data_IF_414833103060
#
_entry.id   IF_414833103060
#
_cell.length_a   1.000
_cell.length_b   1.000
_cell.length_c   1.000
_cell.angle_alpha   90.00
_cell.angle_beta   90.00
_cell.angle_gamma   90.00
#
_symmetry.space_group_name_H-M   'P 1'
#
loop_
_entity.id
_entity.type
_entity.pdbx_description
1 polymer ?
#
# COMPACT_ATOMS: atom_id res chain seq x y z
N UNK A 1 11.77 -39.67 -23.93
CA UNK A 1 11.75 -38.17 -22.87
C UNK A 1 10.08 -37.82 -22.90
N UNK A 2 9.89 -37.72 -21.36
CA UNK A 2 8.68 -37.33 -20.94
C UNK A 2 8.81 -35.60 -20.38
N UNK A 3 8.45 -34.76 -21.23
CA UNK A 3 8.92 -33.47 -21.55
C UNK A 3 7.35 -33.02 -19.46
N UNK A 4 8.17 -32.47 -18.54
CA UNK A 4 6.94 -32.93 -17.31
C UNK A 4 6.04 -31.68 -18.25
N UNK A 5 5.11 -32.09 -17.89
CA UNK A 5 3.64 -31.06 -17.68
C UNK A 5 3.65 -29.90 -16.84
N UNK A 6 4.34 -29.07 -17.51
CA UNK A 6 4.54 -27.50 -16.93
C UNK A 6 2.90 -27.48 -16.24
N UNK A 7 2.73 -27.40 -15.21
CA UNK A 7 1.16 -27.05 -15.03
C UNK A 7 1.03 -25.33 -15.34
N UNK A 8 -0.02 -25.40 -16.29
CA UNK A 8 -0.91 -24.21 -16.68
C UNK A 8 -1.27 -23.68 -15.67
N UNK A 9 0.00 -21.86 -15.15
CA UNK A 9 -0.31 -21.45 -14.16
C UNK A 9 -2.01 -20.68 -14.91
N UNK A 10 -2.67 -20.81 -13.65
CA UNK A 10 -4.34 -19.99 -13.55
C UNK A 10 -3.75 -18.51 -14.14
N UNK A 11 -4.72 -17.86 -14.79
CA UNK A 11 -5.08 -16.27 -14.52
C UNK A 11 -4.33 -15.90 -13.46
N UNK A 12 -5.47 -15.67 -12.73
CA UNK A 12 -5.55 -15.52 -11.26
C UNK A 12 -4.06 -15.75 -10.20
N UNK A 13 -3.76 -16.69 -10.41
CA UNK A 13 -2.29 -16.35 -9.98
C UNK A 13 -1.36 -15.72 -10.81
N UNK A 14 -1.07 -15.50 -12.10
CA UNK A 14 -0.44 -14.38 -12.69
C UNK A 14 -0.61 -13.23 -12.31
N UNK A 15 -1.83 -12.70 -12.04
CA UNK A 15 -1.93 -11.84 -11.86
C UNK A 15 -1.44 -11.53 -10.10
N UNK A 16 -1.51 -12.39 -9.37
CA UNK A 16 -1.00 -12.32 -7.80
C UNK A 16 0.42 -12.59 -7.91
N UNK A 17 0.49 -13.10 -8.80
CA UNK A 17 3.10 -12.45 -8.49
C UNK A 17 3.27 -11.39 -9.84
N UNK A 18 2.82 -10.56 -10.61
CA UNK A 18 2.56 -9.58 -11.32
C UNK A 18 2.10 -8.36 -11.72
N UNK A 19 1.28 -8.35 -10.12
CA UNK A 19 0.41 -7.22 -10.12
C UNK A 19 1.00 -6.09 -9.60
N UNK A 20 2.40 -5.87 -9.01
CA UNK A 20 3.29 -4.88 -9.06
C UNK A 20 3.83 -4.56 -10.35
N UNK A 21 4.22 -4.82 -11.17
CA UNK A 21 5.00 -4.84 -12.43
C UNK A 21 3.82 -4.18 -13.61
N UNK A 22 2.68 -4.57 -13.37
CA UNK A 22 1.28 -4.11 -14.30
C UNK A 22 1.06 -2.39 -13.53
N UNK A 23 0.78 -2.61 -11.94
CA UNK A 23 0.79 -1.14 -11.09
C UNK A 23 1.70 -0.52 -11.55
N UNK A 24 3.16 -0.98 -11.85
CA UNK A 24 4.15 0.50 -11.93
C UNK A 24 3.87 1.04 -13.26
N UNK A 25 3.78 0.19 -14.36
CA UNK A 25 3.28 0.76 -15.67
C UNK A 25 2.07 1.46 -15.65
N UNK A 26 0.92 1.15 -15.15
CA UNK A 26 -0.36 2.07 -15.19
C UNK A 26 0.07 2.84 -14.42
N UNK A 27 0.61 3.09 -12.89
CA UNK A 27 1.06 4.27 -12.25
C UNK A 27 1.87 5.21 -13.35
N UNK A 28 2.94 4.80 -14.10
CA UNK A 28 3.26 5.96 -15.42
C UNK A 28 2.39 6.08 -16.01
N UNK A 29 1.68 5.40 -17.05
CA UNK A 29 0.95 6.17 -17.41
C UNK A 29 -0.38 7.05 -17.11
N UNK A 30 -1.23 6.35 -16.19
CA UNK A 30 -1.94 7.40 -15.28
C UNK A 30 -1.31 8.80 -15.10
N UNK A 31 -0.15 9.00 -14.49
CA UNK A 31 0.85 10.43 -14.38
C UNK A 31 1.08 11.05 -15.86
N UNK A 32 1.37 10.04 -16.74
CA UNK A 32 1.43 10.87 -17.83
C UNK A 32 0.44 11.66 -19.01
N UNK A 33 -0.83 10.43 -18.79
CA UNK A 33 -2.21 11.42 -18.92
C UNK A 33 -3.18 11.96 -17.96
N UNK A 34 -2.47 12.27 -16.46
CA UNK A 34 -3.14 12.84 -15.46
C UNK A 34 -3.37 14.73 -16.28
N UNK A 35 -2.74 15.35 -16.40
CA UNK A 35 -3.09 16.46 -16.97
C UNK A 35 -4.25 16.57 -17.71
N UNK A 36 -4.77 15.86 -18.68
CA UNK A 36 -5.77 15.33 -19.67
C UNK A 36 -7.18 15.35 -18.67
N UNK A 37 -7.11 14.91 -17.64
CA UNK A 37 -8.06 14.37 -16.79
C UNK A 37 -8.04 15.80 -15.49
N UNK A 38 -7.46 15.65 -14.58
CA UNK A 38 -7.75 16.84 -13.41
C UNK A 38 -7.65 18.31 -14.09
N UNK A 39 -7.29 18.67 -15.48
CA UNK A 39 -7.39 20.21 -15.88
C UNK A 39 -8.44 20.79 -15.42
N UNK A 40 -9.87 20.30 -14.92
CA UNK A 40 -11.14 20.73 -14.58
C UNK A 40 -11.47 20.41 -13.53
N UNK A 41 -10.30 19.52 -12.62
CA UNK A 41 -11.25 19.29 -11.38
C UNK A 41 -11.19 20.25 -10.50
N UNK A 42 -11.96 20.14 -9.33
CA UNK A 42 -11.49 20.50 -7.61
C UNK A 42 -9.99 20.29 -7.89
N UNK A 43 -9.32 21.25 -7.05
CA UNK A 43 -8.07 20.80 -6.39
C UNK A 43 -7.73 20.11 -5.50
N UNK A 44 -8.67 19.51 -4.73
CA UNK A 44 -8.94 18.56 -3.64
C UNK A 44 -8.85 17.44 -4.11
N UNK A 45 -9.42 17.10 -5.50
CA UNK A 45 -9.98 15.68 -5.89
C UNK A 45 -9.03 15.76 -6.47
N UNK A 46 -8.43 16.81 -7.07
CA UNK A 46 -6.57 16.59 -8.39
C UNK A 46 -5.73 15.75 -7.42
N UNK A 47 -5.09 16.51 -6.11
CA UNK A 47 -4.64 16.41 -5.15
C UNK A 47 -4.60 14.67 -4.61
N UNK A 48 -5.91 14.38 -4.35
CA UNK A 48 -6.17 13.03 -3.98
C UNK A 48 -5.89 12.11 -4.99
N UNK A 49 -6.21 12.16 -6.23
CA UNK A 49 -5.83 11.36 -7.53
C UNK A 49 -4.24 11.00 -7.54
N UNK A 50 -3.77 11.57 -7.70
CA UNK A 50 -2.17 11.68 -7.64
C UNK A 50 -1.79 10.89 -6.59
N UNK A 51 -2.06 10.59 -5.70
CA UNK A 51 -1.94 9.37 -4.26
C UNK A 51 -2.03 7.91 -4.92
N UNK A 52 -2.90 7.62 -5.90
CA UNK A 52 -3.22 6.43 -6.13
C UNK A 52 -1.23 6.18 -7.22
N UNK A 53 -1.89 6.70 -8.37
CA UNK A 53 -0.14 6.43 -9.06
C UNK A 53 1.35 6.56 -8.25
N UNK A 54 1.31 8.10 -7.34
CA UNK A 54 2.55 7.62 -5.98
C UNK A 54 2.43 6.17 -5.52
N UNK A 55 1.24 5.98 -4.69
CA UNK A 55 1.53 4.11 -4.77
C UNK A 55 2.16 3.19 -5.06
N UNK A 56 1.23 3.43 -6.33
CA UNK A 56 1.71 2.16 -7.51
C UNK A 56 3.04 2.53 -7.64
N UNK A 57 3.64 3.65 -8.03
CA UNK A 57 5.37 3.63 -7.93
C UNK A 57 6.27 3.25 -6.48
N UNK A 58 5.68 3.68 -5.47
CA UNK A 58 6.15 3.10 -4.34
C UNK A 58 6.32 1.54 -3.87
N UNK A 59 5.04 0.82 -4.46
CA UNK A 59 4.96 -0.33 -4.22
C UNK A 59 5.89 -1.32 -4.92
N UNK A 60 6.18 -0.61 -6.52
CA UNK A 60 7.53 -0.93 -7.13
C UNK A 60 9.02 -1.68 -6.32
N UNK A 61 9.37 -0.39 -5.67
CA UNK A 61 10.27 -0.15 -5.07
C UNK A 61 10.01 -1.69 -3.35
N UNK A 62 8.35 -1.35 -3.40
CA UNK A 62 8.52 -2.79 -1.38
C UNK A 62 8.51 -3.60 -2.24
N UNK A 63 8.10 -4.27 -3.33
CA UNK A 63 7.51 -5.67 -3.81
C UNK A 63 7.97 -5.96 -4.57
N UNK A 64 9.31 -5.48 -5.37
CA UNK A 64 9.64 -6.02 -6.39
C UNK A 64 10.80 -7.41 -6.25
N UNK A 65 11.02 -7.94 -7.02
CA UNK A 65 11.02 -9.57 -6.40
C UNK A 65 10.43 -10.10 -5.33
N UNK A 66 9.56 -9.63 -4.71
CA UNK A 66 8.72 -10.05 -3.26
C UNK A 66 9.97 -9.57 -2.09
N UNK A 67 10.45 -8.34 -2.13
CA UNK A 67 11.65 -8.20 -1.06
C UNK A 67 10.68 -7.84 0.03
N UNK A 68 9.16 -7.34 -0.10
CA UNK A 68 8.59 -7.04 1.65
C UNK A 68 8.31 -8.24 2.14
N UNK A 69 7.59 -8.98 1.36
CA UNK A 69 6.96 -10.35 1.88
C UNK A 69 7.66 -11.03 2.51
N UNK A 70 9.04 -11.39 1.59
CA UNK A 70 11.14 -11.76 2.64
C UNK A 70 10.86 -11.13 3.92
N UNK A 71 11.43 -9.90 3.32
CA UNK A 71 11.60 -8.71 4.78
C UNK A 71 10.82 -8.98 5.62
N UNK A 72 9.23 -9.02 5.42
CA UNK A 72 8.74 -9.08 6.58
C UNK A 72 8.59 -10.67 7.32
N UNK A 73 8.66 -11.45 6.54
CA UNK A 73 8.17 -12.95 7.24
C UNK A 73 9.47 -13.45 8.02
N UNK A 74 10.65 -12.70 7.24
CA UNK A 74 11.77 -12.60 8.31
C UNK A 74 11.99 -12.17 9.50
N UNK A 75 11.58 -11.15 9.45
CA UNK A 75 11.47 -10.22 10.96
C UNK A 75 10.63 -10.54 11.46
N UNK A 76 9.32 -11.23 11.27
CA UNK A 76 7.83 -11.54 11.98
C UNK A 76 7.97 -12.84 12.64
N UNK A 77 8.41 -13.76 11.55
CA UNK A 77 8.21 -15.46 11.97
C UNK A 77 9.20 -16.25 11.37
N UNK A 78 10.51 -15.30 11.53
CA UNK A 78 11.26 -16.59 11.53
C UNK A 78 11.80 -17.19 9.90
N UNK A 79 11.46 -16.32 8.85
CA UNK A 79 11.01 -16.84 7.38
C UNK A 79 9.84 -17.86 7.27
N UNK A 80 9.19 -17.82 7.73
CA UNK A 80 7.89 -18.51 8.04
C UNK A 80 7.04 -17.78 6.85
N UNK A 81 5.96 -18.43 6.49
CA UNK A 81 4.96 -17.41 4.99
C UNK A 81 3.63 -16.74 6.16
N UNK A 82 3.67 -16.01 7.33
CA UNK A 82 2.91 -15.61 8.02
C UNK A 82 2.29 -14.38 7.35
N UNK A 83 3.23 -13.57 5.99
CA UNK A 83 2.30 -13.01 5.09
C UNK A 83 2.65 -13.99 3.73
N UNK A 84 1.61 -14.12 3.38
CA UNK A 84 1.52 -15.48 1.97
C UNK A 84 1.35 -14.33 1.11
N UNK A 85 1.67 -15.04 -0.31
CA UNK A 85 1.56 -13.68 -1.62
C UNK A 85 0.35 -13.21 -2.15
N UNK A 86 -0.66 -14.23 -1.69
CA UNK A 86 -2.31 -13.68 -1.96
C UNK A 86 -2.51 -12.60 -0.83
N UNK A 87 -2.20 -12.47 0.52
CA UNK A 87 -2.34 -11.62 0.92
C UNK A 87 -1.94 -10.49 0.71
N UNK A 88 -0.56 -10.22 0.15
CA UNK A 88 -0.23 -9.51 -0.32
C UNK A 88 -0.73 -8.76 -1.20
N UNK A 89 -0.81 -9.32 -2.14
CA UNK A 89 -2.22 -9.00 -3.43
C UNK A 89 -3.20 -8.47 -2.51
N UNK A 90 -3.84 -9.02 -2.03
CA UNK A 90 -5.41 -8.35 -1.55
C UNK A 90 -5.38 -7.08 -0.94
N UNK A 91 -4.04 -7.14 0.45
CA UNK A 91 -4.00 -6.09 0.67
C UNK A 91 -3.43 -4.34 -0.28
N UNK A 92 -2.48 -4.90 -1.08
CA UNK A 92 -2.56 -3.81 -2.33
C UNK A 92 -2.93 -3.20 -2.91
N UNK A 93 -3.84 -4.49 -4.08
CA UNK A 93 -4.46 -4.22 -4.92
C UNK A 93 -5.94 -4.07 -4.63
N UNK A 94 -6.78 -4.70 -4.12
CA UNK A 94 -8.24 -4.49 -3.41
C UNK A 94 -8.46 -3.89 -2.56
N UNK A 95 -7.60 -3.74 -1.56
CA UNK A 95 -7.34 -3.00 -0.27
C UNK A 95 -6.78 -1.15 -0.25
N UNK A 96 -5.27 -1.22 -0.68
CA UNK A 96 -4.69 -0.04 -1.08
C UNK A 96 -5.45 0.82 -2.13
N UNK A 97 -5.40 0.24 -3.37
CA UNK A 97 -6.16 1.14 -4.81
C UNK A 97 -7.58 0.87 -4.85
N UNK A 98 -7.97 0.16 -3.84
CA UNK A 98 -9.62 0.42 -3.42
C UNK A 98 -10.12 1.19 -2.73
N UNK A 99 -9.25 1.14 -1.93
CA UNK A 99 -9.40 2.64 -0.51
C UNK A 99 -9.41 3.94 -1.20
N UNK A 100 -8.19 3.89 -1.97
CA UNK A 100 -7.51 5.53 -2.49
C UNK A 100 -8.65 5.91 -3.59
N UNK A 101 -9.47 4.84 -4.31
CA UNK A 101 -10.11 4.99 -5.52
C UNK A 101 -12.02 5.18 -4.84
N UNK A 102 -12.10 4.80 -3.63
CA UNK A 102 -12.86 4.59 -3.27
C UNK A 102 -13.19 6.33 -2.45
N UNK A 103 -12.27 6.76 -1.67
CA UNK A 103 -11.80 7.99 -1.14
C UNK A 103 -11.91 9.33 -2.44
N UNK A 104 -11.64 8.95 -3.78
CA UNK A 104 -11.66 9.75 -4.74
C UNK A 104 -12.72 9.93 -5.23
N UNK A 105 -13.60 8.51 -4.98
CA UNK A 105 -15.64 8.76 -5.41
C UNK A 105 -15.82 9.67 -4.40
N UNK A 106 -15.43 9.06 -2.96
CA UNK A 106 -16.56 10.18 -2.26
C UNK A 106 -16.11 11.37 -1.87
N UNK A 107 -14.87 11.96 -2.48
CA UNK A 107 -14.68 13.64 -2.52
C UNK A 107 -15.00 13.78 -3.41
N UNK A 108 -15.38 13.25 -4.73
CA UNK A 108 -15.81 14.01 -5.59
C UNK A 108 -17.49 13.55 -5.36
N UNK A 109 -18.49 13.17 -4.80
CA UNK A 109 -19.87 12.61 -4.67
C UNK A 109 -20.17 13.23 -3.31
N UNK A 110 -19.83 12.99 -2.20
CA UNK A 110 -20.23 13.25 -0.52
C UNK A 110 -19.30 14.35 -0.48
N UNK A 111 -18.47 14.43 0.15
CA UNK A 111 -17.27 15.61 0.50
C UNK A 111 -15.68 15.56 0.49
N UNK A 112 -15.38 16.98 -0.43
CA UNK A 112 -13.98 16.98 -0.75
C UNK A 112 -13.25 16.83 0.45
N UNK A 113 -13.63 16.24 1.88
CA UNK A 113 -12.35 16.33 3.01
C UNK A 113 -12.45 14.61 3.35
N UNK A 114 -13.28 14.20 2.75
CA UNK A 114 -12.45 12.60 2.53
C UNK A 114 -11.72 12.04 1.33
N UNK A 115 -11.47 13.07 0.44
CA UNK A 115 -10.07 13.05 0.00
C UNK A 115 -8.41 12.51 0.84
N UNK A 116 -8.72 13.01 1.65
CA UNK A 116 -7.65 12.78 3.03
C UNK A 116 -8.15 12.05 3.50
N UNK A 117 -8.70 10.53 3.21
CA UNK A 117 -8.22 9.03 3.25
C UNK A 117 -7.17 8.62 2.19
N UNK A 118 -7.26 9.09 1.08
CA UNK A 118 -6.12 8.67 0.50
C UNK A 118 -5.16 9.40 0.61
N UNK A 119 -4.92 10.54 0.92
CA UNK A 119 -3.51 11.47 1.55
C UNK A 119 -2.85 10.65 2.90
N UNK A 120 -3.69 9.80 3.72
CA UNK A 120 -3.37 9.31 4.84
C UNK A 120 -2.82 7.98 4.93
N UNK A 121 -3.19 7.33 4.01
CA UNK A 121 -3.10 6.29 4.09
C UNK A 121 -1.40 6.18 3.05
N UNK A 122 -0.92 6.72 2.66
CA UNK A 122 0.42 6.56 2.41
C UNK A 122 1.26 7.67 2.90
N UNK A 123 0.84 8.85 3.89
CA UNK A 123 1.36 9.15 4.56
C UNK A 123 1.73 8.64 6.01
N UNK A 124 0.76 7.77 6.37
CA UNK A 124 1.13 6.92 7.62
C UNK A 124 1.88 5.82 6.91
N UNK A 125 2.05 4.89 6.20
CA UNK A 125 2.78 4.60 5.49
C UNK A 125 4.47 4.70 5.52
N UNK A 126 4.48 5.74 4.77
CA UNK A 126 6.06 6.37 5.06
C UNK A 126 6.40 6.46 6.18
N UNK A 127 5.59 6.85 7.17
CA UNK A 127 6.26 7.14 8.39
C UNK A 127 6.64 5.85 9.07
N UNK A 128 6.05 4.93 8.79
CA UNK A 128 6.37 3.42 8.92
C UNK A 128 7.91 3.22 8.73
N UNK A 129 7.70 3.43 7.35
CA UNK A 129 8.88 2.86 7.05
C UNK A 129 10.35 3.87 7.25
N UNK A 130 10.03 4.92 7.65
CA UNK A 130 11.18 5.91 8.24
C UNK A 130 11.25 5.79 9.76
N UNK A 131 10.12 6.00 10.45
CA UNK A 131 10.35 4.97 11.88
C UNK A 131 10.82 4.02 12.04
N UNK A 132 10.46 2.54 11.45
CA UNK A 132 11.08 1.36 11.42
C UNK A 132 12.48 1.34 10.67
N UNK A 133 13.25 2.43 9.50
CA UNK A 133 14.68 2.50 9.38
C UNK A 133 15.27 3.25 10.88
N UNK A 134 15.05 4.27 11.16
CA UNK A 134 15.60 4.54 12.30
C UNK A 134 15.88 3.92 13.46
N UNK A 135 14.25 3.21 13.70
CA UNK A 135 14.86 1.95 14.95
C UNK A 135 15.92 1.14 14.88
N UNK A 136 15.51 0.64 13.60
CA UNK A 136 16.30 -0.97 13.39
C UNK A 136 17.79 -0.27 12.42
N UNK A 137 17.76 0.76 12.47
CA UNK A 137 19.00 1.39 11.48
C UNK A 137 19.85 1.05 10.45
N UNK A 138 18.41 0.48 9.42
CA UNK A 138 18.94 -0.31 8.39
C UNK A 138 17.10 0.33 7.10
N UNK A 139 18.28 -0.24 6.09
CA UNK A 139 16.89 -0.02 4.93
C UNK A 139 15.92 -1.02 5.40
N UNK A 140 14.80 -0.32 4.97
CA UNK A 140 13.55 -1.60 4.49
C UNK A 140 12.98 -1.24 3.17
N UNK A 141 12.51 -2.20 2.41
CA UNK A 141 12.09 -2.06 1.27
C UNK A 141 10.70 -1.14 1.10
N UNK A 142 11.02 -0.14 0.29
CA UNK A 142 9.71 0.90 0.11
C UNK A 142 10.17 2.31 0.97
N UNK A 143 11.49 2.33 1.65
CA UNK A 143 11.75 3.67 2.23
C UNK A 143 11.99 4.56 1.28
N UNK A 144 13.41 4.20 0.16
CA UNK A 144 13.44 5.99 -0.16
C UNK A 144 12.03 6.25 -1.29
N UNK A 145 11.07 5.39 -1.72
CA UNK A 145 10.24 5.86 -2.55
C UNK A 145 8.93 6.60 -1.29
N UNK A 146 9.17 5.89 0.04
CA UNK A 146 8.34 6.79 0.72
C UNK A 146 8.67 8.07 1.42
N UNK A 147 10.16 8.04 0.95
CA UNK A 147 10.49 9.83 1.69
C UNK A 147 10.88 10.60 0.47
N UNK A 148 11.09 10.31 -0.66
CA UNK A 148 11.22 10.88 -2.15
C UNK A 148 10.24 11.01 -2.60
N UNK A 149 8.73 10.09 -2.97
CA UNK A 149 7.71 9.95 -3.40
C UNK A 149 6.28 10.51 -2.25
N UNK A 150 6.33 9.86 -0.94
CA UNK A 150 5.26 10.22 -0.62
C UNK A 150 4.98 10.95 0.65
N UNK A 151 6.45 11.50 0.92
CA UNK A 151 6.62 13.06 1.75
C UNK A 151 6.02 14.01 1.16
N UNK A 152 6.33 14.76 -0.08
CA UNK A 152 6.46 15.53 -0.77
C UNK A 152 4.96 15.45 -1.35
N UNK A 153 4.29 14.51 -1.64
CA UNK A 153 2.82 14.46 -2.48
C UNK A 153 2.23 14.79 -1.06
N UNK A 154 2.07 13.72 -0.14
CA UNK A 154 1.41 14.17 0.97
C UNK A 154 1.33 15.60 1.43
N UNK A 155 2.12 16.28 1.49
CA UNK A 155 2.70 17.08 2.41
C UNK A 155 1.82 18.18 0.92
N UNK A 156 2.13 17.81 -0.58
CA UNK A 156 1.36 18.86 -1.18
C UNK A 156 -0.10 18.68 -0.96
N UNK A 157 -0.35 17.78 -1.70
CA UNK A 157 -2.26 17.51 -0.81
C UNK A 157 -2.95 17.56 0.29
N UNK A 158 -2.00 17.73 1.49
CA UNK A 158 -2.60 18.37 2.78
C UNK A 158 -2.92 20.04 2.29
N UNK A 159 -1.25 20.41 1.97
CA UNK A 159 -1.50 21.65 1.52
C UNK A 159 -3.06 22.35 0.75
N UNK A 160 -2.85 22.04 -0.49
CA UNK A 160 -3.87 21.65 -1.56
C UNK A 160 -5.23 21.43 -0.85
N UNK A 161 -5.78 20.49 -0.19
CA UNK A 161 -6.90 20.30 0.39
C UNK A 161 -7.30 20.97 1.27
N UNK A 162 -6.67 21.41 2.44
CA UNK A 162 -6.59 22.67 3.42
C UNK A 162 -7.02 23.97 3.02
N UNK A 163 -6.19 24.44 1.99
CA UNK A 163 -6.87 25.70 0.86
C UNK A 163 -7.93 25.58 0.38
N UNK A 164 -8.43 24.23 0.25
CA UNK A 164 -9.74 24.63 -0.86
C UNK A 164 -10.85 24.03 0.22
N UNK A 165 -10.38 24.26 1.26
CA UNK A 165 -11.65 24.51 2.58
C UNK A 165 -12.37 23.14 3.53
N UNK A 166 -11.24 21.39 2.52
CA UNK A 166 -11.97 20.21 2.66
C UNK A 166 -11.06 19.79 4.25
N UNK A 167 -10.12 20.72 4.92
CA UNK A 167 -9.63 20.54 5.81
C UNK A 167 -9.70 20.46 7.12
N UNK A 168 -11.37 20.22 7.62
CA UNK A 168 -11.75 20.73 8.94
C UNK A 168 -10.80 19.48 9.87
N UNK A 169 -11.07 19.30 11.03
CA UNK A 169 -10.59 18.65 12.14
C UNK A 169 -11.19 17.07 11.87
N UNK A 170 -12.44 17.09 11.62
CA UNK A 170 -13.60 15.79 11.52
C UNK A 170 -13.21 15.83 10.76
N UNK A 171 -12.57 15.95 9.51
CA UNK A 171 -11.61 15.24 8.36
C UNK A 171 -10.57 14.72 8.38
N UNK A 172 -9.68 15.47 8.95
CA UNK A 172 -8.46 14.90 9.22
C UNK A 172 -8.64 13.90 10.00
N UNK A 173 -9.26 13.73 11.15
CA UNK A 173 -9.66 12.92 12.19
C UNK A 173 -9.90 11.26 11.18
N UNK A 174 -10.54 11.41 10.36
CA UNK A 174 -11.79 10.43 9.64
C UNK A 174 -10.05 9.87 8.91
N UNK A 175 -9.89 10.69 8.39
CA UNK A 175 -8.23 10.17 7.05
C UNK A 175 -7.57 9.63 8.27
N UNK A 176 -7.28 9.85 8.91
CA UNK A 176 -5.49 9.95 10.25
C UNK A 176 -6.38 8.54 10.58
N UNK A 177 -7.98 8.13 11.39
CA UNK A 177 -8.12 7.11 11.42
C UNK A 177 -8.87 5.91 10.94
N UNK A 178 -9.03 6.25 9.43
CA UNK A 178 -8.39 5.22 8.08
C UNK A 178 -7.38 4.49 7.98
N UNK A 179 -6.46 5.74 8.11
CA UNK A 179 -5.27 4.99 7.98
C UNK A 179 -4.55 4.16 9.13
N UNK A 180 -5.08 4.17 9.89
CA UNK A 180 -4.19 3.67 11.21
C UNK A 180 -5.03 2.44 11.36
N UNK A 181 -6.36 2.61 11.17
CA UNK A 181 -7.14 1.35 11.73
C UNK A 181 -6.94 0.19 10.26
N UNK A 182 -6.71 0.26 8.83
CA UNK A 182 -6.30 -0.30 7.62
C UNK A 182 -4.99 -0.94 8.22
N UNK A 183 -3.73 -0.39 8.71
CA UNK A 183 -2.41 -0.42 9.02
C UNK A 183 -2.76 -1.30 10.42
N UNK A 184 -3.66 -1.56 10.87
CA UNK A 184 -3.54 -2.32 12.81
C UNK A 184 -4.40 -3.48 12.03
N UNK A 185 -5.68 -3.45 10.94
CA UNK A 185 -5.80 -4.60 10.67
C UNK A 185 -5.06 -5.61 9.71
N UNK A 186 -4.58 -5.09 9.08
CA UNK A 186 -2.94 -5.67 8.75
C UNK A 186 -1.99 -6.13 9.30
N UNK A 187 -1.48 -5.53 10.57
CA UNK A 187 -0.71 -5.63 10.89
C UNK A 187 -1.21 -7.44 11.87
N UNK A 188 -2.58 -6.78 12.10
CA UNK A 188 -3.28 -8.32 13.14
C UNK A 188 -4.02 -9.27 12.45
N UNK A 189 -3.80 -9.37 11.37
CA UNK A 189 -3.80 -10.37 10.00
C UNK A 189 -2.53 -11.21 10.18
N UNK A 190 -1.43 -10.37 9.88
CA UNK A 190 -0.05 -10.92 10.13
C UNK A 190 0.24 -11.81 11.39
N UNK A 191 0.16 -11.04 12.27
CA UNK A 191 0.41 -11.51 13.86
C UNK A 191 -0.42 -13.05 14.29
N UNK A 192 -2.08 -12.66 13.21
CA UNK A 192 -2.47 -14.02 13.72
C UNK A 192 -2.11 -15.41 12.89
N UNK A 193 -2.04 -14.81 11.95
CA UNK A 193 -1.41 -16.32 10.58
C UNK A 193 0.43 -16.39 11.54
N UNK A 194 1.44 -15.77 11.56
CA UNK A 194 1.88 -15.87 12.73
C UNK A 194 1.74 -16.86 14.25
N UNK A 195 0.85 -16.46 14.84
CA UNK A 195 0.23 -17.42 15.67
C UNK A 195 -0.22 -18.84 15.77
N UNK A 196 -0.93 -18.49 14.40
CA UNK A 196 -1.57 -20.13 13.65
C UNK A 196 0.01 -20.94 13.25
N UNK A 197 1.01 -20.63 12.96
CA UNK A 197 2.08 -21.35 12.34
C UNK A 197 2.73 -22.00 13.46
N UNK A 198 2.99 -21.11 14.55
CA UNK A 198 4.16 -21.35 15.50
C UNK A 198 3.12 -22.33 16.04
N UNK A 199 1.98 -22.55 16.27
CA UNK A 199 1.03 -23.56 17.04
C UNK A 199 0.68 -24.91 16.29
N UNK A 200 1.37 -24.81 15.04
CA UNK A 200 1.31 -25.92 14.02
C UNK A 200 2.52 -26.71 13.94
N UNK A 201 3.30 -26.49 14.55
CA UNK A 201 4.91 -26.33 14.95
C UNK A 201 5.07 -27.66 15.42
N UNK A 202 5.36 -28.58 15.29
CA UNK A 202 5.34 -29.83 16.30
C UNK A 202 6.89 -29.66 17.48
N UNK A 203 5.78 -29.94 18.38
CA UNK A 203 6.61 -29.44 19.59
C UNK A 203 8.20 -30.68 20.02
N UNK A 204 7.93 -31.34 18.93
CA UNK A 204 8.51 -32.99 18.99
C UNK A 204 9.83 -32.86 18.27
N UNK A 205 11.40 -32.05 18.60
CA UNK A 205 12.47 -32.76 17.89
C UNK A 205 12.97 -33.17 19.36
N UNK A 206 13.38 -34.51 19.73
CA UNK A 206 14.37 -35.01 20.35
C UNK A 206 15.33 -34.74 21.03
N UNK A 207 15.93 -34.48 22.32
CA UNK A 207 16.97 -34.04 22.04
C UNK A 207 18.34 -35.15 22.07
#
# INVERSE_FOLDING_TARGET
LRIPHEKEETMIHRLIVNWVYGGFLAGILILLLSPLFVRSWPAALAAAFFCLPAYMLHQYEEHDNDRFRIFMNGMLAGGNDALTLPAVFIINVPGVWGVIAVSIWLAAFVNPGLALIAVYLPLFNAIIHVVHALIARRYNPGLVTAIVIFLPVCVWCLCVIQRSGGGSLAMHAIGLGSAIGIHAVIAAAVLHNRRRLLKAWPRSLPH
#
